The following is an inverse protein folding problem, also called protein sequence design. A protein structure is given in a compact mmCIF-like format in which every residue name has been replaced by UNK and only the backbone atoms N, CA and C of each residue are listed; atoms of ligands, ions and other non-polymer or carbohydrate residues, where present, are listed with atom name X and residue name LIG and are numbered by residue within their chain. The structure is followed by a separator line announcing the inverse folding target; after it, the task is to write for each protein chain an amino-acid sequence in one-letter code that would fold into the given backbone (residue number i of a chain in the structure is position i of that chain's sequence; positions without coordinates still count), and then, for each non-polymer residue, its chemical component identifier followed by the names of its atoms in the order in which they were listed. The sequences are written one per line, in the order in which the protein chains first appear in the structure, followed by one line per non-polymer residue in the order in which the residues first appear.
data_IF_235645536698
#
_entry.id   IF_235645536698
#
_cell.length_a   1.000
_cell.length_b   1.000
_cell.length_c   1.000
_cell.angle_alpha   90.00
_cell.angle_beta   90.00
_cell.angle_gamma   90.00
#
_symmetry.space_group_name_H-M   'P 1'
#
loop_
_entity.id
_entity.type
_entity.pdbx_description
1 polymer ?
#
# COMPACT_ATOMS: atom_id res chain seq x y z
N UNK A 1 10.58 -1.69 -3.08
CA UNK A 1 11.27 -1.61 -1.97
C UNK A 1 11.75 -2.53 -1.29
N UNK A 2 11.19 -3.49 -1.40
CA UNK A 2 12.09 -4.55 -0.38
C UNK A 2 13.58 -5.07 -1.23
N UNK A 3 13.64 -4.49 -2.26
CA UNK A 3 14.70 -4.74 -2.72
C UNK A 3 15.81 -3.94 -3.18
N UNK A 4 15.51 -2.49 -2.72
CA UNK A 4 16.10 -1.64 -1.90
C UNK A 4 16.75 -1.85 -0.24
N UNK A 5 15.55 -2.13 0.15
CA UNK A 5 16.36 -2.25 1.85
C UNK A 5 17.60 -3.82 1.96
N UNK A 6 17.18 -4.59 0.71
CA UNK A 6 17.98 -5.60 0.96
C UNK A 6 19.69 -5.11 0.27
N UNK A 7 18.91 -4.42 -0.76
CA UNK A 7 20.74 -3.82 -1.33
C UNK A 7 20.92 -2.88 -0.07
N UNK A 8 20.31 -1.44 0.53
CA UNK A 8 20.79 -0.52 1.11
C UNK A 8 21.87 -1.73 2.63
N UNK A 9 21.04 -2.77 3.26
CA UNK A 9 21.56 -3.66 4.13
C UNK A 9 22.43 -4.37 4.10
N UNK A 10 23.35 -4.93 2.66
CA UNK A 10 24.04 -5.26 2.01
C UNK A 10 24.93 -3.87 2.10
N UNK A 11 25.05 -2.93 1.10
CA UNK A 11 25.90 -1.69 1.49
C UNK A 11 26.76 -1.67 3.02
N UNK A 12 25.96 -1.48 3.78
CA UNK A 12 26.02 -1.14 4.77
C UNK A 12 26.76 -2.53 5.37
N UNK A 13 26.76 -3.42 5.58
CA UNK A 13 27.40 -4.70 5.76
C UNK A 13 28.24 -5.03 5.13
N UNK A 14 28.92 -4.57 3.83
CA UNK A 14 30.06 -4.48 3.19
C UNK A 14 31.19 -3.84 2.99
N UNK A 15 30.41 -2.66 3.65
CA UNK A 15 31.41 -1.42 3.17
C UNK A 15 31.48 -0.48 4.89
N UNK A 16 31.28 -1.22 6.08
CA UNK A 16 31.20 -0.43 7.69
C UNK A 16 31.84 -2.03 8.30
N UNK A 17 32.42 -1.60 9.61
CA UNK A 17 32.05 -2.41 10.22
C UNK A 17 31.18 -2.76 11.26
N UNK A 18 29.84 -2.14 10.75
CA UNK A 18 28.59 -2.61 11.52
C UNK A 18 27.81 -3.90 11.96
N UNK A 19 27.48 -4.47 12.56
CA UNK A 19 26.81 -5.55 12.47
C UNK A 19 25.36 -5.55 11.53
N UNK A 20 24.70 -6.29 10.79
CA UNK A 20 23.18 -5.70 10.23
C UNK A 20 22.38 -7.07 10.44
N UNK A 21 21.22 -6.56 10.58
CA UNK A 21 20.03 -7.42 10.01
C UNK A 21 18.94 -7.21 9.28
N UNK A 22 18.21 -7.69 8.32
CA UNK A 22 17.57 -7.40 7.87
C UNK A 22 16.12 -8.18 8.35
N UNK A 23 14.45 -8.65 8.68
CA UNK A 23 13.55 -8.83 8.63
C UNK A 23 12.24 -8.50 7.29
N UNK A 24 11.89 -9.42 7.08
CA UNK A 24 10.98 -8.39 5.69
C UNK A 24 9.56 -9.07 5.94
N UNK A 25 8.69 -8.39 7.09
CA UNK A 25 7.31 -8.93 7.12
C UNK A 25 6.26 -8.09 5.93
N UNK A 26 5.39 -9.89 5.88
CA UNK A 26 4.65 -9.50 4.59
C UNK A 26 3.08 -9.56 5.27
N UNK A 27 2.23 -8.71 5.17
CA UNK A 27 0.84 -9.22 5.02
C UNK A 27 -0.15 -10.24 4.62
N UNK A 28 -0.69 -11.07 5.58
CA UNK A 28 -0.91 -12.40 5.27
C UNK A 28 -1.77 -12.55 3.38
N UNK A 29 -2.34 -10.83 3.28
CA UNK A 29 -3.33 -10.62 2.21
C UNK A 29 -2.41 -10.45 0.88
N UNK A 30 -3.04 -11.15 -0.37
CA UNK A 30 -1.68 -11.15 -1.62
C UNK A 30 -2.01 -9.52 -2.33
N UNK A 31 -3.06 -8.96 -2.17
CA UNK A 31 -3.08 -7.86 -2.90
C UNK A 31 -3.86 -6.80 -1.95
N UNK A 32 -2.77 -5.65 -1.96
CA UNK A 32 -3.31 -4.26 -1.17
C UNK A 32 -2.89 -4.54 0.56
N UNK A 33 -2.17 -5.67 0.96
CA UNK A 33 -1.04 -5.52 1.88
C UNK A 33 0.22 -4.85 2.05
N UNK A 34 0.32 -4.62 3.56
CA UNK A 34 1.16 -3.72 3.39
C UNK A 34 2.30 -4.43 3.58
N UNK A 35 4.27 -4.05 3.32
CA UNK A 35 5.05 -5.09 3.92
C UNK A 35 6.16 -3.69 4.71
N UNK A 36 6.20 -4.18 5.58
CA UNK A 36 7.61 -3.91 6.52
C UNK A 36 8.58 -4.46 6.41
N UNK A 37 9.57 -3.65 6.17
CA UNK A 37 10.72 -3.75 6.48
C UNK A 37 11.48 -3.57 7.47
N UNK A 38 12.06 -4.75 8.12
CA UNK A 38 13.34 -4.38 10.08
C UNK A 38 14.47 -4.19 9.57
N UNK A 39 15.14 -3.38 9.34
CA UNK A 39 16.43 -3.29 9.27
C UNK A 39 17.43 -2.79 10.19
N UNK A 40 17.98 -2.82 10.64
CA UNK A 40 18.93 -2.58 12.45
C UNK A 40 20.54 -3.18 12.17
N UNK A 41 21.16 -2.04 12.55
CA UNK A 41 22.89 -2.38 12.19
C UNK A 41 23.07 -1.32 13.11
N UNK A 42 24.48 -1.43 13.70
CA UNK A 42 25.14 -1.09 14.88
C UNK A 42 26.43 -1.70 15.19
N UNK A 43 27.45 -1.21 16.02
CA UNK A 43 28.54 -1.42 16.61
C UNK A 43 28.72 -2.64 17.44
N UNK A 44 27.29 -3.48 17.73
CA UNK A 44 27.37 -4.56 18.68
C UNK A 44 26.25 -5.47 17.96
N UNK A 45 26.74 -6.68 18.09
CA UNK A 45 26.53 -8.17 17.70
C UNK A 45 24.99 -8.16 18.01
N UNK A 46 24.41 -8.42 16.79
CA UNK A 46 22.88 -8.17 16.32
C UNK A 46 22.46 -9.57 16.45
N UNK A 47 21.70 -10.39 17.66
CA UNK A 47 21.95 -12.17 18.21
C UNK A 47 20.57 -12.64 18.21
N UNK A 48 19.50 -11.38 18.14
CA UNK A 48 18.11 -12.01 17.96
C UNK A 48 17.26 -11.57 16.70
N UNK A 49 16.71 -12.11 16.41
CA UNK A 49 15.08 -11.74 15.43
C UNK A 49 14.03 -11.13 15.20
N UNK A 50 13.76 -10.33 16.42
CA UNK A 50 13.03 -9.03 17.09
C UNK A 50 12.66 -8.26 15.85
N UNK A 51 11.43 -7.86 15.86
CA UNK A 51 10.61 -6.86 14.99
C UNK A 51 11.57 -5.74 15.57
N UNK A 52 11.99 -4.34 15.20
CA UNK A 52 12.04 -3.01 15.69
C UNK A 52 11.15 -2.09 15.63
N UNK A 53 11.01 -2.28 17.45
CA UNK A 53 9.42 -1.41 17.77
C UNK A 53 10.24 -0.11 18.24
N UNK A 54 11.20 0.39 18.25
CA UNK A 54 12.02 1.92 18.64
C UNK A 54 12.98 2.21 17.02
N UNK A 55 12.16 2.83 16.16
CA UNK A 55 12.99 3.24 15.15
C UNK A 55 13.57 4.50 14.80
N UNK A 56 14.75 4.72 14.94
CA UNK A 56 15.61 6.13 14.66
C UNK A 56 14.72 6.50 12.77
N UNK A 57 14.67 5.93 11.99
CA UNK A 57 14.30 6.10 10.89
C UNK A 57 13.17 5.08 10.02
N UNK A 58 11.86 6.04 9.75
CA UNK A 58 10.76 5.21 9.17
C UNK A 58 10.68 5.92 7.85
N UNK A 59 10.48 4.97 6.96
CA UNK A 59 10.17 5.50 5.26
C UNK A 59 8.87 5.26 4.89
N UNK A 60 7.60 5.38 4.82
CA UNK A 60 6.51 5.48 4.39
C UNK A 60 6.24 5.90 2.52
N UNK A 61 6.50 4.54 1.96
CA UNK A 61 6.91 4.36 0.49
C UNK A 61 5.25 4.73 0.19
N UNK A 62 4.23 4.91 0.86
CA UNK A 62 3.22 4.68 -0.31
C UNK A 62 2.42 5.80 0.51
N UNK A 63 1.88 7.06 0.13
CA UNK A 63 1.12 8.16 0.75
C UNK A 63 -0.72 7.38 1.37
N UNK A 64 -1.04 6.85 0.76
CA UNK A 64 -1.94 5.97 1.30
C UNK A 64 -2.09 5.01 3.07
N UNK A 65 -0.95 5.17 3.18
CA UNK A 65 -0.89 4.46 4.33
C UNK A 65 -1.11 5.59 5.43
N UNK A 66 -0.89 6.82 5.55
CA UNK A 66 -1.39 7.97 6.54
C UNK A 66 -2.51 7.58 6.93
N UNK A 67 -3.53 7.27 5.82
CA UNK A 67 -4.58 7.14 6.36
C UNK A 67 -5.32 5.92 7.00
N UNK A 68 -4.02 4.74 7.17
CA UNK A 68 -4.49 3.14 7.30
C UNK A 68 -4.08 2.98 8.38
N UNK A 69 -2.89 3.29 8.51
CA UNK A 69 -1.40 2.93 9.82
C UNK A 69 -1.28 3.96 10.29
N UNK A 70 -1.10 3.09 11.55
CA UNK A 70 -0.20 4.51 12.83
C UNK A 70 1.45 4.47 12.23
N UNK A 71 1.85 4.79 11.29
CA UNK A 71 3.04 5.24 10.34
C UNK A 71 4.13 5.74 11.90
N UNK A 72 3.58 6.11 12.90
CA UNK A 72 4.70 6.73 14.07
C UNK A 72 4.83 6.08 15.11
N UNK A 73 4.18 4.77 15.17
CA UNK A 73 4.16 4.33 16.48
C UNK A 73 5.42 3.56 16.62
N UNK A 74 5.93 3.12 16.29
CA UNK A 74 7.53 2.48 16.34
C UNK A 74 8.46 3.90 16.58
N UNK A 75 7.94 5.01 16.02
CA UNK A 75 9.08 5.76 16.34
C UNK A 75 9.68 6.50 17.26
N UNK A 76 10.96 6.32 17.59
CA UNK A 76 11.73 6.87 18.70
C UNK A 76 11.06 8.68 18.86
N UNK A 77 11.62 9.14 19.85
CA UNK A 77 11.78 10.80 20.06
C UNK A 77 12.81 10.95 19.08
N UNK A 78 12.74 12.57 18.07
CA UNK A 78 13.90 12.84 17.39
C UNK A 78 14.02 11.99 16.18
N UNK A 79 12.72 10.66 15.87
CA UNK A 79 13.44 10.15 14.58
C UNK A 79 13.11 10.81 13.56
N UNK A 80 13.90 10.49 12.50
CA UNK A 80 13.93 10.58 11.24
C UNK A 80 12.26 9.78 9.96
N UNK A 81 12.35 10.50 9.22
CA UNK A 81 10.65 9.72 8.97
C UNK A 81 10.58 10.38 7.48
N UNK A 82 10.68 9.58 6.62
CA UNK A 82 10.65 10.05 5.02
C UNK A 82 9.15 9.42 4.22
N UNK A 83 8.28 10.27 4.31
CA UNK A 83 7.11 10.23 2.93
C UNK A 83 7.45 10.47 1.24
N UNK A 84 7.15 9.40 1.00
CA UNK A 84 7.08 9.40 -0.79
C UNK A 84 5.44 10.10 -1.24
N UNK A 85 5.74 11.07 -1.15
CA UNK A 85 4.47 12.29 -1.67
C UNK A 85 4.89 13.54 -2.69
N UNK A 86 4.41 13.95 -3.35
CA UNK A 86 4.13 15.20 -4.16
C UNK A 86 3.83 16.29 -3.44
N UNK A 87 3.40 16.29 -1.87
CA UNK A 87 2.77 17.40 -0.92
C UNK A 87 3.65 18.41 -0.58
N UNK A 88 3.89 19.31 -0.45
CA UNK A 88 4.73 20.23 0.12
C UNK A 88 4.00 21.55 1.19
N UNK A 89 4.86 22.05 2.05
CA UNK A 89 4.00 23.08 3.07
C UNK A 89 2.53 22.77 3.64
N UNK A 90 1.67 23.96 3.40
CA UNK A 90 0.01 23.77 3.52
C UNK A 90 -0.44 22.76 3.22
N UNK A 91 -0.08 22.21 1.89
CA UNK A 91 -1.03 20.67 1.26
C UNK A 91 -0.02 19.79 2.22
N UNK A 92 0.82 19.40 2.32
CA UNK A 92 1.42 18.63 3.35
C UNK A 92 0.55 18.48 4.30
N UNK A 93 0.22 19.48 5.19
CA UNK A 93 -0.55 19.92 6.52
C UNK A 93 -1.92 19.01 6.20
N UNK A 94 -2.67 19.43 5.21
CA UNK A 94 -3.83 19.18 4.63
C UNK A 94 -4.16 17.67 4.57
N UNK A 95 -3.25 16.99 4.24
CA UNK A 95 -3.09 15.47 3.97
C UNK A 95 -2.67 14.52 5.43
N UNK A 96 -2.14 15.29 5.95
CA UNK A 96 -1.47 14.94 6.95
C UNK A 96 -2.69 14.65 8.04
N UNK A 97 -3.09 13.38 8.19
CA UNK A 97 -4.27 13.08 9.57
C UNK A 97 -4.08 14.11 11.36
N UNK A 98 -4.78 14.16 11.55
CA UNK A 98 -4.68 14.73 13.22
C UNK A 98 -3.93 14.13 14.13
N UNK A 99 -3.65 12.83 13.95
CA UNK A 99 -3.58 11.43 15.10
C UNK A 99 -1.57 11.82 14.64
N UNK A 100 -1.44 11.82 13.30
CA UNK A 100 -0.19 11.63 12.62
C UNK A 100 0.59 12.82 13.08
N UNK A 101 -0.04 13.83 12.54
CA UNK A 101 0.53 15.46 12.86
C UNK A 101 0.49 15.83 14.66
N UNK A 102 -0.25 14.98 15.48
CA UNK A 102 0.45 15.30 17.08
C UNK A 102 1.01 14.96 17.13
N UNK A 103 1.43 13.02 16.71
CA UNK A 103 2.58 11.87 17.41
C UNK A 103 3.65 13.28 16.79
N UNK A 104 3.94 13.09 15.62
CA UNK A 104 4.83 14.09 14.86
C UNK A 104 5.76 15.30 16.18
N UNK A 105 4.45 15.93 16.71
CA UNK A 105 4.89 17.13 17.14
C UNK A 105 5.91 16.56 18.58
N UNK A 106 4.76 15.98 19.37
CA UNK A 106 4.92 14.43 20.63
C UNK A 106 6.41 14.18 20.80
N UNK A 107 6.61 13.31 19.85
CA UNK A 107 8.01 12.47 19.28
C UNK A 107 8.96 13.72 18.92
N UNK A 108 9.04 14.31 18.50
CA UNK A 108 9.88 16.01 17.76
C UNK A 108 10.68 15.10 16.58
N UNK A 109 9.67 14.85 15.83
CA UNK A 109 10.17 13.90 14.51
C UNK A 109 10.74 15.07 13.37
N UNK A 110 11.93 14.75 13.10
CA UNK A 110 12.60 14.94 11.67
C UNK A 110 11.77 14.78 10.31
N UNK A 111 10.56 15.33 9.78
CA UNK A 111 10.09 15.20 8.55
C UNK A 111 10.75 15.41 7.39
N UNK A 112 10.52 14.09 5.98
CA UNK A 112 11.10 14.35 4.95
C UNK A 112 10.29 14.45 4.01
N UNK A 113 10.59 14.61 2.98
CA UNK A 113 9.17 14.23 1.81
C UNK A 113 10.24 14.41 0.36
N UNK A 114 9.52 13.64 -0.36
CA UNK A 114 10.57 13.04 -1.87
C UNK A 114 9.16 12.67 -2.68
N UNK A 115 9.25 13.90 -3.67
CA UNK A 115 8.38 12.72 -5.22
C UNK A 115 9.39 11.65 -5.66
N UNK A 116 9.33 10.32 -5.71
CA UNK A 116 10.19 9.72 -5.93
C UNK A 116 9.55 9.38 -7.01
N UNK A 117 7.91 9.67 -7.44
CA UNK A 117 7.15 9.11 -8.58
C UNK A 117 7.72 9.75 -10.08
N UNK A 118 7.34 11.14 -9.41
CA UNK A 118 7.53 12.12 -10.63
C UNK A 118 9.32 12.29 -11.34
N UNK A 119 9.65 11.74 -9.97
CA UNK A 119 11.60 11.90 -10.33
C UNK A 119 11.82 10.59 -11.43
N UNK A 120 10.93 9.42 -10.81
CA UNK A 120 11.36 8.45 -11.73
C UNK A 120 10.81 8.32 -12.79
N UNK A 121 9.75 9.11 -13.43
CA UNK A 121 8.93 9.17 -15.23
C UNK A 121 9.93 10.12 -15.12
N UNK A 122 10.41 11.25 -15.06
CA UNK A 122 11.11 12.21 -15.62
C UNK A 122 12.32 11.53 -15.96
N UNK A 123 13.42 10.54 -15.32
CA UNK A 123 14.12 9.94 -15.72
C UNK A 123 13.96 8.86 -16.77
N UNK A 124 12.41 8.30 -16.73
CA UNK A 124 12.15 7.28 -17.71
C UNK A 124 12.34 5.87 -17.11
N UNK A 125 12.21 5.70 -15.73
CA UNK A 125 11.97 4.28 -15.02
C UNK A 125 11.10 3.92 -14.72
N UNK A 126 9.83 4.59 -14.91
CA UNK A 126 8.22 4.36 -14.96
C UNK A 126 8.08 4.23 -13.83
N UNK A 127 7.88 3.57 -13.13
CA UNK A 127 6.80 2.81 -11.46
C UNK A 127 8.62 2.51 -10.60
N UNK A 128 9.79 2.42 -10.89
CA UNK A 128 10.98 2.00 -10.23
C UNK A 128 11.68 3.03 -9.39
N UNK A 129 11.22 3.39 -8.00
CA UNK A 129 11.90 4.29 -7.41
C UNK A 129 12.49 3.90 -6.33
N UNK A 130 12.91 2.60 -6.17
CA UNK A 130 13.83 2.06 -5.56
C UNK A 130 15.30 2.45 -5.08
N UNK A 131 15.84 3.09 -6.63
CA UNK A 131 17.06 3.62 -6.28
C UNK A 131 17.23 5.23 -5.63
N UNK A 132 16.19 5.75 -5.70
CA UNK A 132 15.57 7.06 -5.36
C UNK A 132 15.70 7.15 -3.80
N UNK A 133 14.98 6.41 -3.22
CA UNK A 133 14.29 6.04 -1.89
C UNK A 133 15.51 5.79 -1.08
N UNK A 134 16.74 4.92 -2.10
CA UNK A 134 17.89 4.52 -1.69
C UNK A 134 18.41 5.42 -1.45
N UNK A 135 19.16 6.61 -1.97
CA UNK A 135 19.72 7.32 -2.14
C UNK A 135 19.58 8.97 -0.77
N UNK A 136 18.24 8.67 -0.77
CA UNK A 136 17.46 9.28 0.07
C UNK A 136 17.37 9.03 1.45
N UNK A 137 17.33 7.31 1.82
CA UNK A 137 17.57 6.95 3.21
C UNK A 137 19.14 7.28 3.20
N UNK A 138 20.28 7.15 2.64
CA UNK A 138 21.49 7.70 3.12
C UNK A 138 21.69 8.89 3.53
N UNK A 139 21.16 9.95 2.65
CA UNK A 139 21.12 11.42 2.63
C UNK A 139 20.68 11.67 4.30
N UNK A 140 19.49 10.94 4.18
CA UNK A 140 18.84 11.51 5.62
C UNK A 140 19.34 10.80 6.69
N UNK A 141 20.27 9.69 6.69
CA UNK A 141 20.47 8.66 8.07
C UNK A 141 21.94 9.56 8.37
N UNK A 142 22.75 9.50 6.99
CA UNK A 142 24.05 10.13 7.36
C UNK A 142 24.87 8.48 7.92
N UNK A 143 24.13 7.57 8.06
CA UNK A 143 24.77 6.36 8.39
C UNK A 143 26.49 5.22 7.64
N UNK A 144 25.98 6.70 6.09
CA UNK A 144 28.00 6.69 5.43
C UNK A 144 27.61 7.89 5.03
N UNK A 145 29.41 8.17 4.82
CA UNK A 145 29.00 9.41 4.28
C UNK A 145 28.52 9.42 2.60
N UNK A 146 28.00 10.77 2.54
CA UNK A 146 26.93 10.85 1.35
C UNK A 146 27.52 10.38 0.01
N UNK A 147 28.85 10.80 -0.11
CA UNK A 147 29.70 10.77 -1.19
C UNK A 147 30.18 9.30 -1.71
N UNK A 148 30.63 8.86 -0.22
CA UNK A 148 30.86 6.90 -0.18
C UNK A 148 29.62 6.20 -0.82
N UNK A 149 28.47 6.72 0.25
CA UNK A 149 27.50 6.16 -0.37
C UNK A 149 26.85 5.83 -1.37
N UNK A 150 26.54 6.83 -2.73
CA UNK A 150 26.68 7.18 -3.36
C UNK A 150 28.07 6.10 -4.75
N UNK A 151 28.81 6.41 -4.13
CA UNK A 151 29.95 5.54 -5.11
C UNK A 151 29.58 3.88 -5.31
N UNK A 152 29.46 3.55 -3.47
CA UNK A 152 28.74 1.91 -3.41
C UNK A 152 27.41 2.00 -4.39
N UNK A 153 26.66 2.88 -4.33
CA UNK A 153 25.16 2.76 -4.79
C UNK A 153 25.78 2.29 -6.41
N UNK A 154 26.52 3.63 -7.19
CA UNK A 154 27.09 3.16 -8.35
C UNK A 154 27.54 2.26 -8.87
N UNK A 155 28.30 1.52 -8.07
CA UNK A 155 29.33 0.59 -8.12
C UNK A 155 27.88 -0.62 -8.34
N UNK A 156 27.44 -1.07 -6.99
CA UNK A 156 25.96 -2.23 -7.43
C UNK A 156 25.06 -1.83 -8.81
N UNK A 157 24.85 -0.82 -8.68
CA UNK A 157 24.12 -0.60 -10.16
C UNK A 157 25.09 -1.05 -11.74
N UNK A 158 26.21 -0.60 -11.77
CA UNK A 158 27.01 -1.27 -13.00
C UNK A 158 27.04 -2.56 -12.69
N UNK A 159 27.24 -3.04 -11.25
CA UNK A 159 27.47 -4.92 -11.35
C UNK A 159 25.84 -5.46 -11.85
N UNK A 160 24.72 -4.46 -11.77
CA UNK A 160 23.23 -5.41 -11.61
C UNK A 160 23.02 -5.00 -13.05
N UNK A 161 23.48 -3.79 -13.50
CA UNK A 161 22.88 -3.33 -14.91
C UNK A 161 23.87 -3.33 -15.84
N UNK A 162 24.78 -3.40 -16.16
CA UNK A 162 25.90 -3.46 -16.92
C UNK A 162 25.71 -4.00 -17.80
N UNK A 163 25.43 -5.09 -18.20
CA UNK A 163 24.86 -5.90 -19.42
C UNK A 163 23.82 -5.53 -19.98
N UNK A 164 23.23 -4.68 -19.72
CA UNK A 164 21.63 -4.33 -20.33
C UNK A 164 21.78 -2.68 -20.91
N UNK A 165 23.54 -2.14 -20.79
CA UNK A 165 23.42 -0.91 -21.39
C UNK A 165 24.16 0.10 -20.56
N UNK A 166 24.61 1.00 -21.33
CA UNK A 166 24.63 2.09 -20.80
C UNK A 166 23.88 3.08 -20.39
N UNK A 167 22.63 3.33 -21.04
CA UNK A 167 21.76 3.82 -20.61
C UNK A 167 21.24 3.49 -19.92
N UNK A 168 21.25 2.45 -19.46
CA UNK A 168 19.99 2.04 -18.29
C UNK A 168 20.79 1.81 -17.32
N UNK A 169 22.24 2.38 -17.41
CA UNK A 169 23.14 2.66 -16.08
C UNK A 169 23.28 3.83 -15.58
N UNK A 170 23.25 4.94 -16.78
CA UNK A 170 23.32 6.34 -16.30
C UNK A 170 21.94 6.81 -15.70
N UNK A 171 20.80 6.23 -16.69
CA UNK A 171 19.39 6.40 -15.92
C UNK A 171 19.10 6.02 -14.51
N UNK A 172 19.85 5.12 -13.78
CA UNK A 172 20.11 4.60 -12.48
C UNK A 172 20.81 5.60 -11.68
N UNK A 173 22.25 5.95 -12.50
CA UNK A 173 23.19 7.21 -11.69
C UNK A 173 22.06 8.20 -11.56
N UNK A 174 21.60 8.87 -12.45
CA UNK A 174 20.78 9.78 -12.37
C UNK A 174 19.93 9.81 -11.12
N UNK A 175 19.32 8.53 -11.05
CA UNK A 175 18.41 8.45 -9.65
C UNK A 175 18.97 8.52 -8.69
N UNK A 176 20.44 8.03 -8.58
CA UNK A 176 20.39 7.90 -7.05
C UNK A 176 21.02 9.69 -6.82
N UNK A 177 21.95 10.73 -8.19
CA UNK A 177 22.13 11.68 -7.96
C UNK A 177 21.12 12.42 -7.26
N UNK A 178 19.60 12.44 -7.87
CA UNK A 178 18.12 12.92 -7.75
C UNK A 178 17.64 12.67 -6.40
N UNK A 179 17.61 11.64 -5.96
CA UNK A 179 17.30 10.87 -4.85
C UNK A 179 18.30 11.71 -3.51
N UNK A 180 19.29 12.09 -3.52
CA UNK A 180 20.15 12.93 -2.65
C UNK A 180 19.75 14.35 -2.73
N UNK A 181 19.76 15.13 -4.38
CA UNK A 181 19.43 16.24 -4.29
C UNK A 181 17.94 16.59 -4.19
N UNK A 182 16.73 15.89 -4.46
CA UNK A 182 15.46 16.45 -4.49
C UNK A 182 14.57 16.01 -2.53
N UNK A 183 15.60 15.41 -1.83
CA UNK A 183 14.39 15.20 -0.79
C UNK A 183 15.10 16.36 0.38
N UNK A 184 13.46 16.82 0.81
CA UNK A 184 13.66 17.93 1.29
C UNK A 184 13.27 17.46 2.68
N UNK A 185 13.51 18.41 3.98
CA UNK A 185 13.39 18.70 5.46
C UNK A 185 11.85 19.76 5.58
N UNK A 186 10.60 19.02 5.71
CA UNK A 186 9.06 19.50 5.87
C UNK A 186 9.09 20.03 7.53
N UNK A 187 8.52 21.31 7.64
CA UNK A 187 8.62 21.43 9.10
C UNK A 187 7.33 21.38 9.94
N UNK A 188 7.87 20.56 11.25
CA UNK A 188 7.09 19.75 12.34
C UNK A 188 6.62 21.38 13.51
N UNK A 189 5.21 21.77 12.95
CA UNK A 189 5.01 22.61 13.63
C UNK A 189 4.70 22.61 14.93
N UNK A 190 5.02 23.11 15.97
CA UNK A 190 4.72 23.15 17.38
C UNK A 190 3.57 22.74 17.83
N UNK A 191 2.73 23.58 17.23
CA UNK A 191 0.84 23.74 16.98
C UNK A 191 0.50 22.48 17.01
N UNK A 192 1.20 21.69 16.46
CA UNK A 192 0.72 20.36 16.33
C UNK A 192 0.05 19.41 17.50
N UNK A 193 1.13 19.79 18.34
CA UNK A 193 1.25 18.52 19.76
C UNK A 193 -0.45 19.46 20.32
N UNK A 194 -0.89 20.08 20.42
CA UNK A 194 -2.58 20.40 20.87
C UNK A 194 -3.83 19.96 20.09
N UNK A 195 -2.93 19.37 19.22
CA UNK A 195 -5.07 19.10 18.01
C UNK A 195 -5.56 18.05 18.72
N UNK A 196 -6.67 18.13 19.13
CA UNK A 196 -7.43 17.09 19.47
C UNK A 196 -7.61 15.81 18.20
N UNK A 197 -7.65 14.82 18.33
CA UNK A 197 -7.93 13.83 18.12
C UNK A 197 -9.45 13.32 17.87
N UNK A 198 -10.00 13.67 17.08
CA UNK A 198 -11.92 13.10 16.85
C UNK A 198 -11.70 11.51 17.22
N UNK A 199 -12.28 11.16 18.25
CA UNK A 199 -12.83 10.15 18.77
C UNK A 199 -13.28 9.07 17.61
N UNK A 200 -12.99 8.07 16.97
CA UNK A 200 -13.45 6.58 16.00
C UNK A 200 -14.64 6.66 16.71
N UNK A 201 -15.64 7.50 15.86
CA UNK A 201 -17.09 6.40 16.05
C UNK A 201 -16.92 5.12 15.40
N UNK A 202 -16.95 4.08 16.60
CA UNK A 202 -17.25 2.41 15.65
C UNK A 202 -18.91 1.88 15.76
N UNK A 203 -18.69 2.10 14.74
CA UNK A 203 -20.44 1.37 15.08
C UNK A 203 -20.69 0.33 15.75
N UNK A 204 -22.03 0.23 16.75
CA UNK A 204 -22.21 -0.57 18.00
C UNK A 204 -23.23 -1.40 17.34
N UNK A 205 -23.57 -1.42 15.83
CA UNK A 205 -24.05 -2.33 14.99
C UNK A 205 -23.42 -3.42 14.62
N UNK A 206 -22.20 -3.09 14.59
CA UNK A 206 -21.38 -4.39 13.73
C UNK A 206 -21.23 -5.32 14.58
N UNK A 207 -21.02 -6.68 14.27
CA UNK A 207 -20.91 -7.90 15.18
C UNK A 207 -19.30 -7.64 15.93
N UNK A 208 -19.64 -8.44 17.25
CA UNK A 208 -18.37 -8.31 18.25
C UNK A 208 -17.30 -8.05 18.07
N UNK A 209 -17.31 -9.71 16.89
CA UNK A 209 -15.87 -10.24 16.60
C UNK A 209 -15.36 -8.95 15.66
N UNK A 210 -16.14 -8.58 14.69
CA UNK A 210 -15.91 -7.46 13.63
C UNK A 210 -14.72 -6.30 14.36
N UNK A 211 -15.62 -5.67 15.53
CA UNK A 211 -14.95 -4.69 16.28
C UNK A 211 -13.88 -4.85 17.21
N UNK A 212 -14.14 -6.11 17.56
CA UNK A 212 -13.30 -6.82 18.45
C UNK A 212 -11.52 -7.04 17.85
N UNK A 213 -12.09 -8.02 16.88
CA UNK A 213 -11.26 -8.84 16.21
C UNK A 213 -10.72 -8.28 14.73
N UNK A 214 -11.91 -7.78 13.84
CA UNK A 214 -11.21 -8.19 12.43
C UNK A 214 -10.56 -6.33 12.19
N UNK A 215 -11.28 -5.45 12.90
CA UNK A 215 -11.07 -3.61 12.69
C UNK A 215 -9.52 -3.58 13.48
N UNK A 216 -9.41 -4.38 14.87
CA UNK A 216 -7.75 -4.08 15.54
C UNK A 216 -6.38 -5.03 14.15
N UNK A 217 -7.14 -5.65 13.96
CA UNK A 217 -5.99 -6.75 13.26
C UNK A 217 -5.88 -6.14 11.91
N UNK A 218 -6.96 -5.26 11.07
CA UNK A 218 -6.71 -4.74 9.91
C UNK A 218 -5.79 -3.33 9.83
N UNK A 219 -5.88 -2.89 11.36
CA UNK A 219 -5.41 -1.74 11.39
C UNK A 219 -3.85 -1.86 11.83
N UNK A 220 -3.75 -2.90 12.01
CA UNK A 220 -2.02 -3.80 12.62
C UNK A 220 -1.70 -3.59 13.86
N UNK A 221 -2.82 -3.48 14.89
CA UNK A 221 -3.29 -3.58 16.10
C UNK A 221 -3.19 -5.17 16.95
N UNK A 222 -3.40 -6.09 16.09
CA UNK A 222 -3.41 -7.56 16.86
C UNK A 222 -2.59 -8.05 17.81
N UNK A 223 -1.83 -7.08 18.19
CA UNK A 223 -0.81 -7.91 19.55
C UNK A 223 -1.60 -7.40 20.81
N UNK A 224 -2.42 -6.19 20.46
CA UNK A 224 -2.96 -5.87 21.32
C UNK A 224 -4.36 -6.13 22.15
N UNK A 225 -4.83 -7.28 21.11
CA UNK A 225 -5.85 -7.63 21.43
C UNK A 225 -5.92 -8.79 22.40
N UNK A 226 -6.77 -8.49 23.65
CA UNK A 226 -6.68 -9.56 24.90
C UNK A 226 -6.73 -10.71 24.33
N UNK A 227 -6.60 -12.35 25.19
CA UNK A 227 -6.86 -13.37 24.63
C UNK A 227 -8.54 -13.54 24.96
N UNK A 228 -8.91 -12.69 26.12
CA UNK A 228 -10.30 -13.40 26.57
C UNK A 228 -11.30 -12.63 25.07
N UNK A 229 -10.82 -12.10 24.35
CA UNK A 229 -11.79 -11.29 22.76
C UNK A 229 -12.34 -12.65 22.25
N UNK A 230 -11.13 -14.04 22.13
CA UNK A 230 -10.71 -14.60 21.14
C UNK A 230 -12.01 -15.88 22.15
N UNK A 231 -12.55 -15.86 23.43
CA UNK A 231 -13.32 -16.77 23.69
C UNK A 231 -14.49 -17.38 22.69
N UNK A 232 -15.17 -16.54 21.97
CA UNK A 232 -16.21 -16.96 21.39
C UNK A 232 -15.74 -17.62 20.07
N UNK A 233 -14.16 -17.80 19.79
CA UNK A 233 -13.49 -18.50 18.62
C UNK A 233 -12.49 -19.81 19.44
N UNK A 234 -12.72 -20.66 20.26
CA UNK A 234 -11.80 -21.19 20.94
C UNK A 234 -11.19 -22.56 20.13
N UNK A 235 -11.35 -22.44 19.02
CA UNK A 235 -11.33 -23.14 18.11
C UNK A 235 -10.48 -23.25 16.94
N UNK A 236 -10.43 -21.70 16.73
CA UNK A 236 -9.47 -20.97 15.61
C UNK A 236 -11.20 -20.52 14.49
N UNK A 237 -12.35 -21.28 14.37
CA UNK A 237 -13.41 -21.35 13.60
C UNK A 237 -13.24 -19.55 13.13
N UNK A 238 -13.34 -19.18 11.97
CA UNK A 238 -13.34 -17.71 11.91
C UNK A 238 -15.24 -17.84 11.38
N UNK A 239 -15.70 -16.83 11.95
CA UNK A 239 -17.15 -15.96 11.07
C UNK A 239 -18.01 -16.04 9.61
N UNK A 240 -18.30 -16.72 8.75
CA UNK A 240 -18.38 -16.52 7.37
C UNK A 240 -19.13 -15.14 7.36
N UNK A 241 -18.56 -14.69 5.79
CA UNK A 241 -19.51 -13.69 5.18
C UNK A 241 -18.62 -12.58 6.00
N UNK A 242 -17.21 -12.37 6.39
CA UNK A 242 -16.62 -11.36 7.15
C UNK A 242 -15.78 -10.57 6.02
N UNK A 243 -15.81 -10.51 4.89
CA UNK A 243 -15.21 -9.98 3.77
C UNK A 243 -16.34 -8.51 3.51
N UNK A 244 -17.23 -8.71 3.65
CA UNK A 244 -18.30 -7.28 3.74
C UNK A 244 -17.87 -6.09 4.45
N UNK A 245 -17.03 -6.42 5.86
CA UNK A 245 -16.65 -5.52 6.35
C UNK A 245 -15.09 -5.15 6.01
N UNK A 246 -14.88 -5.63 5.14
CA UNK A 246 -13.66 -5.83 4.64
C UNK A 246 -13.19 -5.14 3.27
N UNK A 247 -13.35 -3.86 3.18
CA UNK A 247 -13.67 -3.25 1.48
C UNK A 247 -11.81 -2.52 1.40
N UNK A 248 -11.19 -3.12 0.39
CA UNK A 248 -9.78 -2.35 0.69
C UNK A 248 -9.73 -1.85 -0.75
N UNK A 249 -10.66 -1.53 -1.84
CA UNK A 249 -10.48 -0.37 -2.95
C UNK A 249 -9.09 -0.46 -2.88
N UNK A 250 -8.48 -1.22 -3.98
CA UNK A 250 -7.03 -1.27 -4.25
C UNK A 250 -6.78 -0.79 -6.04
N UNK A 251 -7.88 -1.30 -6.50
CA UNK A 251 -7.65 -1.09 -8.03
C UNK A 251 -7.78 0.17 -8.35
N UNK A 252 -6.71 0.58 -9.02
CA UNK A 252 -6.43 2.00 -10.05
C UNK A 252 -7.37 1.89 -10.73
N UNK A 253 -7.56 0.72 -11.60
CA UNK A 253 -8.38 0.61 -12.85
C UNK A 253 -9.23 -0.45 -12.28
N UNK A 254 -10.53 -0.07 -12.50
CA UNK A 254 -12.11 -1.15 -12.29
C UNK A 254 -12.64 -1.09 -13.93
N UNK A 255 -13.44 -2.89 -13.93
CA UNK A 255 -13.97 -2.69 -14.99
C UNK A 255 -15.22 -2.07 -15.23
N UNK A 256 -15.49 -1.60 -16.67
CA UNK A 256 -17.17 -1.13 -16.78
C UNK A 256 -17.83 -2.32 -18.22
N UNK A 257 -18.64 -2.49 -16.97
CA UNK A 257 -19.69 -3.44 -18.04
C UNK A 257 -20.46 -2.73 -19.23
N UNK A 258 -20.60 -2.90 -20.54
CA UNK A 258 -21.38 -2.34 -21.70
C UNK A 258 -22.25 -3.63 -21.82
N UNK A 259 -23.36 -3.41 -21.27
CA UNK A 259 -24.72 -4.18 -21.57
C UNK A 259 -25.41 -4.45 -22.91
N UNK A 260 -25.02 -3.71 -23.71
CA UNK A 260 -25.42 -3.91 -25.32
C UNK A 260 -24.20 -4.41 -25.63
N UNK A 261 -23.36 -4.42 -25.62
CA UNK A 261 -22.17 -5.43 -25.92
C UNK A 261 -22.10 -6.64 -25.51
N UNK A 262 -23.11 -7.00 -24.40
CA UNK A 262 -22.85 -8.20 -24.01
C UNK A 262 -23.17 -9.55 -24.10
N UNK A 263 -22.47 -10.62 -24.60
CA UNK A 263 -23.01 -12.28 -25.21
C UNK A 263 -23.61 -13.04 -23.72
N UNK A 264 -23.72 -12.00 -22.61
CA UNK A 264 -24.29 -12.86 -21.07
C UNK A 264 -23.10 -14.53 -21.45
N UNK A 265 -21.93 -14.48 -21.42
CA UNK A 265 -20.81 -16.00 -21.07
C UNK A 265 -20.68 -15.92 -20.48
N UNK A 266 -20.42 -15.09 -19.26
CA UNK A 266 -19.99 -14.96 -17.83
C UNK A 266 -18.70 -15.45 -17.86
N UNK A 267 -17.91 -15.52 -18.96
CA UNK A 267 -16.16 -15.86 -18.82
C UNK A 267 -15.60 -14.86 -17.73
N UNK A 268 -16.32 -13.19 -17.73
CA UNK A 268 -15.13 -12.53 -16.71
C UNK A 268 -15.74 -12.78 -15.58
N UNK A 269 -16.70 -13.44 -14.85
CA UNK A 269 -17.10 -14.13 -13.92
C UNK A 269 -16.31 -15.10 -13.52
N UNK A 270 -16.15 -15.86 -14.69
CA UNK A 270 -15.64 -17.22 -14.00
C UNK A 270 -13.69 -16.93 -13.96
N UNK A 271 -13.13 -15.76 -14.65
CA UNK A 271 -11.88 -15.35 -14.46
C UNK A 271 -11.28 -14.98 -13.28
N UNK A 272 -12.50 -14.24 -12.39
CA UNK A 272 -12.30 -13.24 -11.64
C UNK A 272 -11.64 -13.79 -10.21
N UNK A 273 -10.19 -13.55 -10.08
CA UNK A 273 -9.94 -14.07 -8.87
C UNK A 273 -10.56 -13.55 -7.45
N UNK A 274 -11.13 -13.10 -7.54
CA UNK A 274 -11.54 -12.47 -6.10
C UNK A 274 -13.30 -12.21 -6.36
N UNK A 275 -13.99 -12.70 -7.07
CA UNK A 275 -15.01 -12.84 -7.31
C UNK A 275 -16.12 -11.98 -6.83
N UNK A 276 -15.33 -10.57 -7.82
CA UNK A 276 -15.87 -9.38 -7.86
C UNK A 276 -16.84 -9.21 -8.79
N UNK A 277 -17.10 -10.04 -9.87
CA UNK A 277 -17.59 -10.07 -10.76
C UNK A 277 -19.15 -10.98 -10.91
N UNK A 278 -20.20 -10.51 -10.58
CA UNK A 278 -21.15 -11.59 -10.36
C UNK A 278 -22.25 -11.24 -11.52
N UNK A 279 -22.84 -12.13 -12.14
CA UNK A 279 -24.48 -12.07 -13.27
C UNK A 279 -25.30 -12.38 -12.06
N UNK A 280 -26.29 -11.27 -12.06
CA UNK A 280 -27.87 -11.20 -12.00
C UNK A 280 -28.74 -11.43 -13.00
N UNK A 281 -29.61 -12.40 -11.78
CA UNK A 281 -31.38 -12.35 -13.28
C UNK A 281 -32.16 -11.36 -12.09
N UNK A 282 -32.75 -10.86 -12.22
CA UNK A 282 -33.70 -10.23 -11.55
C UNK A 282 -34.95 -9.98 -12.31
N UNK A 283 -36.34 -9.78 -11.88
CA UNK A 283 -37.85 -9.65 -12.20
C UNK A 283 -37.93 -8.17 -12.25
N UNK A 284 -39.49 -7.74 -12.78
CA UNK A 284 -39.20 -6.56 -13.07
C UNK A 284 -39.37 -5.62 -11.36
N UNK A 285 -40.06 -6.31 -10.44
CA UNK A 285 -40.42 -5.64 -9.05
C UNK A 285 -39.03 -5.47 -8.29
N UNK A 286 -38.43 -6.23 -8.55
CA UNK A 286 -36.95 -5.93 -8.42
C UNK A 286 -36.17 -5.02 -8.96
N UNK A 287 -36.06 -5.20 -10.20
CA UNK A 287 -35.43 -3.96 -10.99
C UNK A 287 -36.18 -2.44 -10.41
N UNK A 288 -37.36 -2.44 -10.44
CA UNK A 288 -38.00 -1.40 -10.22
C UNK A 288 -37.70 -0.67 -8.75
N UNK A 289 -36.76 -1.39 -7.61
CA UNK A 289 -36.33 -1.12 -6.74
C UNK A 289 -35.51 -0.87 -6.69
N UNK A 290 -34.44 -0.85 -7.76
CA UNK A 290 -33.36 -1.02 -7.79
C UNK A 290 -32.40 0.62 -7.96
N UNK A 291 -31.66 1.12 -7.60
CA UNK A 291 -31.04 2.68 -8.01
C UNK A 291 -31.16 3.14 -10.01
N UNK A 292 -31.04 3.93 -10.19
CA UNK A 292 -31.10 3.98 -11.32
C UNK A 292 -29.70 3.96 -12.13
N UNK A 293 -28.83 3.49 -11.46
CA UNK A 293 -27.65 2.84 -12.44
C UNK A 293 -27.50 2.16 -12.37
N UNK A 294 -28.54 0.98 -11.71
CA UNK A 294 -28.47 -0.56 -12.15
C UNK A 294 -29.03 -0.85 -13.30
N UNK A 295 -28.46 -0.53 -14.51
CA UNK A 295 -28.76 -0.73 -15.77
C UNK A 295 -29.08 -2.75 -15.93
N UNK A 296 -30.34 -3.18 -16.74
CA UNK A 296 -30.28 -4.73 -17.21
C UNK A 296 -30.63 -4.36 -18.38
N UNK A 297 -30.48 -5.93 -19.06
CA UNK A 297 -30.60 -6.34 -19.91
C UNK A 297 -31.48 -7.43 -20.33
N UNK A 298 -32.20 -7.78 -21.34
CA UNK A 298 -33.01 -8.95 -21.87
C UNK A 298 -32.54 -10.50 -21.67
N UNK A 299 -32.84 -11.42 -21.15
CA UNK A 299 -32.32 -12.68 -21.00
C UNK A 299 -31.52 -13.09 -22.04
N UNK A 300 -30.49 -13.56 -22.34
CA UNK A 300 -30.14 -14.31 -23.63
C UNK A 300 -29.88 -15.73 -23.25
N UNK A 301 -31.10 -16.26 -22.57
CA UNK A 301 -30.75 -17.97 -22.49
C UNK A 301 -32.63 -18.34 -22.71
N UNK A 302 -32.31 -19.97 -22.63
CA UNK A 302 -33.71 -20.65 -22.63
C UNK A 302 -33.93 -20.77 -20.73
N UNK A 303 -35.20 -20.58 -20.60
CA UNK A 303 -35.14 -21.22 -18.85
C UNK A 303 -35.36 -19.80 -18.31
N UNK A 304 -34.89 -18.71 -18.22
CA UNK A 304 -35.54 -17.17 -17.70
C UNK A 304 -36.25 -16.51 -18.44
N UNK A 305 -37.33 -16.47 -18.80
CA UNK A 305 -38.44 -15.86 -19.58
C UNK A 305 -38.83 -15.46 -18.55
N UNK A 306 -39.10 -13.50 -18.83
CA UNK A 306 -39.37 -12.90 -18.30
C UNK A 306 -38.50 -12.06 -16.89
N UNK A 307 -37.37 -12.55 -17.19
CA UNK A 307 -35.84 -12.43 -16.22
C UNK A 307 -35.31 -10.94 -16.79
N UNK A 308 -34.74 -10.08 -16.46
CA UNK A 308 -33.37 -9.56 -16.48
C UNK A 308 -32.00 -9.75 -15.91
N UNK A 309 -31.32 -9.79 -17.05
CA UNK A 309 -30.04 -9.72 -16.71
C UNK A 309 -28.97 -8.54 -16.51
N UNK A 310 -28.24 -8.73 -15.09
CA UNK A 310 -27.91 -7.54 -15.07
C UNK A 310 -25.66 -8.33 -14.48
N UNK A 311 -24.62 -7.73 -15.12
CA UNK A 311 -23.40 -8.41 -14.70
C UNK A 311 -23.26 -6.84 -13.55
N UNK A 312 -22.92 -7.40 -12.39
CA UNK A 312 -22.71 -6.50 -11.45
C UNK A 312 -20.76 -6.67 -10.93
N UNK A 313 -20.37 -5.24 -10.30
CA UNK A 313 -18.90 -5.37 -10.04
C UNK A 313 -18.91 -4.79 -8.76
N UNK A 314 -18.10 -5.55 -8.12
CA UNK A 314 -17.75 -5.40 -6.56
C UNK A 314 -16.51 -4.14 -6.69
N UNK A 315 -16.60 -3.02 -7.14
CA UNK A 315 -15.63 -2.13 -7.22
C UNK A 315 -14.29 -2.23 -6.34
N UNK A 316 -15.11 -2.18 -5.13
CA UNK A 316 -13.79 -2.26 -3.57
C UNK A 316 -13.30 -3.41 -3.31
N UNK A 317 -13.22 -4.68 -4.11
CA UNK A 317 -13.32 -6.10 -3.87
C UNK A 317 -11.90 -6.29 -5.18
N UNK A 318 -12.46 -5.46 -6.40
CA UNK A 318 -11.49 -5.50 -6.90
C UNK A 318 -10.22 -5.33 -6.95
N UNK A 319 -9.34 -5.85 -7.96
CA UNK A 319 -7.59 -5.86 -7.60
C UNK A 319 -6.93 -5.10 -9.03
N UNK A 320 -7.81 -4.76 -10.28
CA UNK A 320 -8.01 -4.01 -11.46
C UNK A 320 -6.54 -5.43 -11.56
N UNK A 321 -6.82 -6.20 -11.96
CA UNK A 321 -5.83 -7.31 -12.60
C UNK A 321 -6.27 -7.10 -14.04
N UNK A 322 -7.31 -6.82 -14.87
CA UNK A 322 -7.64 -6.59 -16.15
C UNK A 322 -7.95 -8.14 -17.09
N UNK A 323 -8.05 -9.39 -16.01
CA UNK A 323 -8.17 -10.77 -16.69
C UNK A 323 -9.62 -11.04 -16.96
N UNK A 324 -10.64 -10.04 -16.73
CA UNK A 324 -11.75 -10.18 -17.07
C UNK A 324 -11.96 -9.15 -18.90
N UNK A 325 -11.32 -8.30 -18.63
CA UNK A 325 -11.37 -7.55 -20.16
C UNK A 325 -10.72 -8.33 -21.28
N UNK A 326 -9.26 -9.14 -20.56
CA UNK A 326 -8.57 -9.86 -21.92
C UNK A 326 -9.37 -11.34 -21.96
N UNK A 327 -10.20 -11.68 -21.40
CA UNK A 327 -10.80 -12.79 -21.74
C UNK A 327 -12.30 -12.67 -22.59
N UNK A 328 -12.80 -11.24 -22.24
CA UNK A 328 -14.01 -10.96 -23.02
C UNK A 328 -14.32 -11.39 -24.70
N UNK A 329 -15.31 -12.00 -24.88
CA UNK A 329 -15.11 -12.73 -26.16
C UNK A 329 -15.99 -11.91 -26.97
N UNK A 330 -16.56 -11.15 -26.81
CA UNK A 330 -17.29 -10.07 -27.82
C UNK A 330 -16.53 -9.31 -28.38
N UNK A 331 -16.57 -8.67 -29.33
CA UNK A 331 -16.26 -8.01 -30.82
C UNK A 331 -15.64 -6.71 -30.36
N UNK A 332 -16.64 -6.24 -29.86
CA UNK A 332 -16.06 -4.59 -29.10
C UNK A 332 -15.95 -4.79 -27.71
N UNK A 333 -15.11 -5.65 -27.13
CA UNK A 333 -15.32 -5.62 -25.39
C UNK A 333 -16.21 -5.32 -24.83
N UNK A 334 -17.25 -6.29 -24.03
CA UNK A 334 -18.28 -5.59 -23.41
C UNK A 334 -17.66 -5.36 -21.71
N UNK A 335 -16.91 -5.51 -21.53
CA UNK A 335 -15.80 -5.34 -20.28
C UNK A 335 -14.75 -4.59 -20.88
N UNK A 336 -14.21 -3.23 -19.93
CA UNK A 336 -13.10 -2.28 -20.69
C UNK A 336 -12.48 -2.02 -19.02
N UNK A 337 -11.13 -2.13 -18.69
CA UNK A 337 -10.97 -1.58 -17.61
C UNK A 337 -11.38 -0.07 -17.26
#
# INVERSE_FOLDING_TARGET
TVGANKNTIKIIGDHTDLNVQAYFEYDGKKSGGVTRSHLRFGKKPINSTYLVNHADFIACHNKSYLDRYDILADAKEGANVLITCDWKGEELEKHLTPAFKKAAALKKIHLYTIDSTAIAAELGLGSRTNTILQAAFFKITGIIPIEEAVGYMKKAILKSYGRKGEKIVNMNYAAVDKGVEMVEEAEVPARWADIEIPEEKIDENLPKWIRKIQMPVNAMKGDNIPVSDFTDLPDGTMPQGTSKYEKRGIAVNIPVWDSEKCIQCNMCSYVCPHSCIRPFLVNEDEAAKAPKTFTTTDVKGKGAEGLRFRLQVSALDCTGCGSCANVCPSKEKAITM
#
